data_IF_868651909275
#
_entry.id   IF_868651909275
#
_cell.length_a   1.000
_cell.length_b   1.000
_cell.length_c   1.000
_cell.angle_alpha   90.00
_cell.angle_beta   90.00
_cell.angle_gamma   90.00
#
_symmetry.space_group_name_H-M   'P 1'
#
loop_
_entity.id
_entity.type
_entity.pdbx_description
1 polymer ?
#
# COMPACT_ATOMS: atom_id res chain seq x y z
N UNK A 1 14.70 0.93 45.47
CA UNK A 1 14.01 0.75 44.04
C UNK A 1 14.76 2.31 43.46
N UNK A 2 15.85 2.33 42.26
CA UNK A 2 16.67 3.02 42.11
C UNK A 2 15.69 3.89 41.07
N UNK A 3 15.24 5.47 41.38
CA UNK A 3 15.14 5.73 40.71
C UNK A 3 15.24 6.71 39.25
N UNK A 4 15.00 6.32 38.24
CA UNK A 4 15.47 6.62 37.30
C UNK A 4 15.51 7.92 37.37
N UNK A 5 16.93 8.67 36.80
CA UNK A 5 16.94 10.72 36.51
C UNK A 5 16.24 10.50 35.45
N UNK A 6 15.43 11.64 35.82
CA UNK A 6 14.39 12.56 34.92
C UNK A 6 15.35 13.13 33.98
N UNK A 7 15.90 12.76 32.73
CA UNK A 7 16.20 13.51 31.61
C UNK A 7 14.96 14.02 30.65
N UNK A 8 15.79 15.16 30.47
CA UNK A 8 14.94 16.57 29.95
C UNK A 8 14.30 15.88 28.55
N UNK A 9 13.21 15.58 28.64
CA UNK A 9 12.70 15.13 27.06
C UNK A 9 13.04 16.03 26.02
N UNK A 10 13.17 15.44 24.76
CA UNK A 10 13.67 16.40 23.64
C UNK A 10 12.42 17.50 23.24
N UNK A 11 11.34 17.17 23.39
CA UNK A 11 10.19 17.62 23.07
C UNK A 11 10.39 19.47 23.87
N UNK A 12 11.16 19.08 24.87
CA UNK A 12 11.50 20.31 25.68
C UNK A 12 12.42 20.76 26.49
N UNK A 13 13.70 20.69 25.18
CA UNK A 13 14.51 21.30 24.64
C UNK A 13 15.74 19.88 25.43
N UNK A 14 15.57 18.75 25.94
CA UNK A 14 16.41 17.84 25.78
C UNK A 14 17.21 17.29 24.82
N UNK A 15 18.30 16.87 24.90
CA UNK A 15 18.98 16.10 24.09
C UNK A 15 18.04 14.75 23.40
N UNK A 16 17.64 14.83 22.40
CA UNK A 16 17.09 13.68 21.90
C UNK A 16 17.88 11.94 22.10
N UNK A 17 17.22 10.85 22.48
CA UNK A 17 17.71 9.67 22.79
C UNK A 17 18.43 9.07 21.98
N UNK A 18 18.19 9.23 20.02
CA UNK A 18 18.66 9.11 18.88
C UNK A 18 18.50 10.35 18.25
N UNK A 19 19.40 10.05 17.40
CA UNK A 19 19.65 11.21 16.38
C UNK A 19 19.26 10.53 15.05
N UNK A 20 18.70 9.43 15.10
CA UNK A 20 18.22 8.57 13.97
C UNK A 20 16.70 8.62 13.84
N UNK A 21 16.28 9.20 12.60
CA UNK A 21 14.30 9.33 12.50
C UNK A 21 13.86 8.14 12.35
N UNK A 22 12.71 8.11 12.81
CA UNK A 22 11.92 6.45 13.44
C UNK A 22 10.89 6.97 11.94
N UNK A 23 10.96 6.23 10.60
CA UNK A 23 10.18 6.00 9.94
C UNK A 23 8.31 5.94 10.32
N UNK A 24 7.94 6.78 9.62
CA UNK A 24 6.11 5.98 10.44
C UNK A 24 5.88 4.98 9.51
N UNK A 25 6.40 5.03 7.96
CA UNK A 25 6.16 3.64 7.29
C UNK A 25 7.23 3.79 6.01
N UNK A 26 8.66 2.46 6.14
CA UNK A 26 9.46 1.94 5.38
C UNK A 26 9.27 0.80 4.71
N UNK A 27 8.51 0.43 3.57
CA UNK A 27 8.25 -0.59 2.89
C UNK A 27 9.71 -1.95 3.17
N UNK A 28 9.60 -2.76 2.96
CA UNK A 28 11.13 -3.51 3.24
C UNK A 28 10.68 -3.97 1.70
N UNK A 29 11.89 -3.75 0.95
CA UNK A 29 11.70 -4.66 -0.24
C UNK A 29 12.98 -5.63 -0.89
N UNK A 30 12.97 -6.63 -0.74
CA UNK A 30 14.04 -8.08 -1.18
C UNK A 30 14.78 -7.40 -2.72
N UNK A 31 15.68 -8.51 -2.61
CA UNK A 31 16.46 -7.83 -3.96
C UNK A 31 15.62 -8.62 -5.27
N UNK A 32 14.65 -9.58 -4.66
CA UNK A 32 13.64 -10.31 -6.26
C UNK A 32 12.62 -9.18 -6.39
N UNK A 33 12.00 -8.57 -5.46
CA UNK A 33 11.34 -7.12 -5.70
C UNK A 33 12.04 -6.13 -6.95
N UNK A 34 13.01 -5.66 -6.33
CA UNK A 34 14.22 -4.91 -7.44
C UNK A 34 13.95 -5.91 -8.46
N UNK A 35 15.00 -6.78 -8.41
CA UNK A 35 14.92 -7.30 -9.83
C UNK A 35 13.62 -7.90 -10.43
N UNK A 36 12.23 -7.99 -10.09
CA UNK A 36 11.53 -8.41 -10.74
C UNK A 36 10.93 -7.03 -11.45
N UNK A 37 11.02 -6.13 -11.17
CA UNK A 37 10.75 -4.58 -11.60
C UNK A 37 11.71 -4.11 -12.62
N UNK A 38 13.54 -4.70 -12.38
CA UNK A 38 14.07 -4.43 -13.51
C UNK A 38 13.35 -5.12 -15.06
N UNK A 39 13.58 -6.63 -14.96
CA UNK A 39 12.74 -7.36 -15.54
C UNK A 39 11.73 -6.70 -17.14
N UNK A 40 10.84 -5.65 -16.13
CA UNK A 40 9.73 -5.30 -16.34
C UNK A 40 10.40 -4.52 -17.59
N UNK A 41 11.03 -3.56 -16.61
CA UNK A 41 11.96 -2.45 -17.56
C UNK A 41 12.76 -2.67 -18.41
N UNK A 42 13.61 -3.87 -18.28
CA UNK A 42 14.44 -4.48 -19.63
C UNK A 42 13.70 -4.89 -20.90
N UNK A 43 12.31 -6.06 -20.53
CA UNK A 43 11.44 -5.88 -21.47
C UNK A 43 10.75 -4.77 -22.30
N UNK A 44 10.86 -3.60 -22.06
CA UNK A 44 10.17 -2.74 -22.54
C UNK A 44 8.23 -2.94 -22.80
N UNK A 45 7.84 -4.05 -21.87
CA UNK A 45 6.74 -4.07 -21.87
C UNK A 45 6.26 -3.06 -20.78
N UNK A 46 5.66 -1.80 -20.39
CA UNK A 46 5.85 -0.78 -19.52
C UNK A 46 4.28 -1.12 -19.43
N UNK A 47 3.13 -1.03 -20.28
CA UNK A 47 1.47 -0.98 -19.78
C UNK A 47 1.04 -2.63 -19.42
N UNK A 48 0.23 -2.42 -19.41
CA UNK A 48 -0.68 -3.83 -18.93
C UNK A 48 -0.20 -4.91 -19.48
N UNK A 49 0.38 -6.06 -19.53
CA UNK A 49 1.03 -6.90 -20.27
C UNK A 49 1.27 -8.20 -19.08
N UNK A 50 2.07 -8.75 -19.72
CA UNK A 50 1.67 -10.26 -18.82
C UNK A 50 1.98 -10.31 -17.31
N UNK A 51 3.10 -9.70 -16.53
CA UNK A 51 3.24 -9.13 -14.90
C UNK A 51 1.94 -8.66 -14.36
N UNK A 52 1.00 -8.07 -15.21
CA UNK A 52 -0.35 -8.34 -14.75
C UNK A 52 -1.76 -9.07 -14.40
N UNK A 53 -1.45 -9.65 -15.71
CA UNK A 53 -2.20 -10.51 -16.13
C UNK A 53 -1.92 -11.97 -14.81
N UNK A 54 -0.32 -12.30 -14.58
CA UNK A 54 0.48 -13.10 -13.47
C UNK A 54 -0.57 -12.76 -11.76
N UNK A 55 -0.06 -11.33 -12.26
CA UNK A 55 -0.60 -10.77 -10.32
C UNK A 55 -2.14 -10.86 -10.50
N UNK A 56 -3.14 -10.97 -11.92
CA UNK A 56 -4.64 -10.92 -11.69
C UNK A 56 -5.09 -12.12 -10.99
N UNK A 57 -4.02 -13.13 -11.67
CA UNK A 57 -4.86 -14.70 -11.46
C UNK A 57 -4.55 -15.18 -10.24
N UNK A 58 -3.34 -14.65 -9.67
CA UNK A 58 -2.64 -15.14 -8.21
C UNK A 58 -3.14 -14.50 -7.27
N UNK A 59 -3.84 -13.04 -7.65
CA UNK A 59 -4.60 -12.32 -6.31
C UNK A 59 -6.01 -13.27 -6.12
N UNK A 60 -6.65 -13.13 -7.79
CA UNK A 60 -8.13 -13.63 -8.09
C UNK A 60 -7.81 -15.14 -7.04
N UNK A 61 -7.29 -15.74 -7.11
CA UNK A 61 -7.11 -17.28 -6.10
C UNK A 61 -6.55 -16.85 -4.78
N UNK A 62 -6.32 -16.08 -4.49
CA UNK A 62 -5.94 -15.85 -2.88
C UNK A 62 -6.93 -15.10 -2.19
N UNK A 63 -7.64 -14.21 -2.83
CA UNK A 63 -8.78 -13.81 -2.24
C UNK A 63 -10.49 -14.61 -2.45
N UNK A 64 -9.96 -15.99 -3.35
CA UNK A 64 -11.63 -16.76 -3.61
C UNK A 64 -12.11 -15.67 -4.64
N UNK A 65 -11.75 -14.59 -5.36
CA UNK A 65 -12.48 -14.16 -6.10
C UNK A 65 -12.69 -14.90 -7.61
N UNK A 66 -13.35 -15.01 -8.10
CA UNK A 66 -13.79 -15.34 -9.57
C UNK A 66 -12.70 -14.92 -10.88
N UNK A 67 -12.56 -13.55 -10.86
CA UNK A 67 -11.80 -12.56 -11.22
C UNK A 67 -10.71 -11.68 -10.38
N UNK A 68 -9.81 -11.19 -11.01
CA UNK A 68 -8.93 -9.77 -11.02
C UNK A 68 -8.65 -9.21 -11.93
N UNK A 69 -8.23 -7.88 -11.31
CA UNK A 69 -7.87 -6.72 -12.69
C UNK A 69 -7.03 -5.94 -11.62
N UNK A 70 -6.23 -5.96 -12.24
CA UNK A 70 -5.33 -4.91 -11.92
C UNK A 70 -5.81 -3.08 -12.20
N UNK A 71 -5.20 -2.14 -11.71
CA UNK A 71 -5.41 -1.07 -11.65
C UNK A 71 -4.70 0.03 -10.96
N UNK A 72 -4.10 1.44 -10.74
CA UNK A 72 -3.05 1.99 -10.29
C UNK A 72 -3.20 2.22 -9.11
N UNK A 73 -4.54 2.24 -8.22
CA UNK A 73 -4.50 2.08 -6.76
C UNK A 73 -5.96 2.17 -5.89
N UNK A 74 -5.85 1.60 -5.15
CA UNK A 74 -7.21 1.88 -4.27
C UNK A 74 -8.32 2.44 -4.47
N UNK A 75 -8.47 3.92 -4.86
CA UNK A 75 -9.25 4.77 -5.14
C UNK A 75 -9.74 4.36 -6.32
N UNK A 76 -9.04 3.88 -7.63
CA UNK A 76 -9.55 3.68 -8.84
C UNK A 76 -10.14 1.99 -8.72
N UNK A 77 -10.05 1.62 -7.67
CA UNK A 77 -10.34 -0.11 -7.95
C UNK A 77 -11.69 0.55 -7.76
N UNK A 78 -11.89 1.18 -6.12
CA UNK A 78 -13.60 1.73 -6.21
C UNK A 78 -14.19 2.10 -7.18
N UNK A 79 -13.37 2.91 -7.96
CA UNK A 79 -14.28 3.25 -9.13
C UNK A 79 -14.47 3.04 -9.68
N UNK A 80 -14.00 1.77 -10.68
CA UNK A 80 -13.96 0.88 -11.75
C UNK A 80 -14.96 0.15 -11.30
N UNK A 81 -15.22 -0.43 -9.74
CA UNK A 81 -16.41 -1.02 -9.41
C UNK A 81 -17.70 -0.56 -9.19
N UNK A 82 -17.49 0.86 -8.56
CA UNK A 82 -19.16 1.56 -8.85
C UNK A 82 -19.84 1.83 -10.00
N UNK A 83 -18.00 2.42 -11.20
CA UNK A 83 -18.85 2.71 -12.49
C UNK A 83 -19.96 1.57 -13.03
N UNK A 84 -19.61 0.19 -12.43
CA UNK A 84 -20.49 -0.79 -13.24
C UNK A 84 -21.70 -1.55 -12.52
N UNK A 85 -21.96 -0.89 -11.04
CA UNK A 85 -22.71 -1.33 -10.02
C UNK A 85 -23.53 -0.25 -9.51
N UNK A 86 -23.60 1.21 -9.68
CA UNK A 86 -24.32 2.19 -9.50
C UNK A 86 -25.01 2.97 -10.79
N UNK A 87 -25.94 3.63 -9.68
CA UNK A 87 -26.78 4.85 -10.76
C UNK A 87 -27.08 6.05 -10.19
N UNK A 88 -27.27 7.08 -10.94
CA UNK A 88 -27.76 8.36 -10.17
C UNK A 88 -28.78 7.93 -9.70
N UNK A 89 -28.71 8.39 -8.40
CA UNK A 89 -29.77 8.59 -7.19
C UNK A 89 -29.34 7.27 -6.24
N UNK A 90 -28.78 6.23 -6.40
CA UNK A 90 -28.01 5.60 -5.31
C UNK A 90 -27.40 5.84 -4.10
N UNK A 91 -28.21 4.97 -3.01
CA UNK A 91 -27.17 5.78 -2.03
C UNK A 91 -26.45 4.31 -0.97
N UNK A 92 -25.24 4.87 -0.77
CA UNK A 92 -23.96 3.83 -0.62
C UNK A 92 -23.63 4.29 0.95
N UNK A 93 -23.94 3.10 1.59
CA UNK A 93 -23.60 3.66 3.08
C UNK A 93 -21.88 2.73 3.09
N UNK A 94 -21.23 3.74 3.81
CA UNK A 94 -19.79 3.56 4.25
C UNK A 94 -19.59 4.15 5.99
N UNK A 95 -18.48 3.36 6.84
CA UNK A 95 -18.20 3.89 8.02
C UNK A 95 -17.55 5.49 7.95
N UNK A 96 -18.16 6.28 8.94
CA UNK A 96 -18.11 7.38 9.51
C UNK A 96 -16.63 7.35 9.42
N UNK A 97 -15.95 6.22 9.71
CA UNK A 97 -14.42 6.46 10.28
C UNK A 97 -14.54 5.64 9.53
N UNK A 98 -12.55 5.70 8.42
CA UNK A 98 -12.34 5.00 7.50
C UNK A 98 -10.95 5.57 7.29
N UNK A 99 -10.17 4.83 6.56
CA UNK A 99 -8.55 5.40 6.02
C UNK A 99 -8.96 6.73 5.52
#
# INVERSE_FOLDING_TARGET
MTTATTKTLAIHGGSPVTDTAVPFMKPQLHREDIDAAIAVLESGMLRAAGRCAELEERFAAISDAKHGLTCSNGTAALQLAYGSLFEPGDEILCPAWTF
#
